data_IF_289606376831
#
_entry.id   IF_289606376831
#
_cell.length_a   1.000
_cell.length_b   1.000
_cell.length_c   1.000
_cell.angle_alpha   90.00
_cell.angle_beta   90.00
_cell.angle_gamma   90.00
#
_symmetry.space_group_name_H-M   'P 1'
#
loop_
_entity.id
_entity.type
_entity.pdbx_description
1 polymer ?
#
# COMPACT_ATOMS: atom_id res chain seq x y z
N UNK A 1 7.55 3.18 -11.23
CA UNK A 1 7.48 3.24 -9.92
C UNK A 1 6.78 1.36 -8.70
N UNK A 2 5.44 1.92 -9.18
CA UNK A 2 4.60 0.15 -8.71
C UNK A 2 5.15 -0.95 -9.29
N UNK A 3 5.22 -1.03 -10.23
CA UNK A 3 5.88 -2.36 -10.97
C UNK A 3 7.42 -2.13 -10.54
N UNK A 4 7.83 -2.07 -9.77
CA UNK A 4 9.20 -2.15 -8.90
C UNK A 4 9.31 -2.42 -7.27
N UNK A 5 7.84 -2.63 -7.09
CA UNK A 5 8.04 -3.15 -5.51
C UNK A 5 8.30 -4.47 -5.51
N UNK A 6 7.57 -5.37 -6.09
CA UNK A 6 7.88 -6.80 -6.55
C UNK A 6 9.81 -7.05 -6.17
N UNK A 7 10.09 -6.67 -7.06
CA UNK A 7 11.44 -6.55 -7.19
C UNK A 7 12.67 -6.33 -6.20
N UNK A 8 12.11 -5.34 -5.43
CA UNK A 8 13.20 -5.09 -3.94
C UNK A 8 13.06 -6.19 -2.94
N UNK A 9 11.81 -6.52 -2.88
CA UNK A 9 11.74 -8.06 -2.10
C UNK A 9 12.89 -8.99 -2.81
N UNK A 10 13.51 -9.17 -3.78
CA UNK A 10 14.77 -10.18 -3.58
C UNK A 10 15.92 -9.47 -3.14
N UNK A 11 15.77 -8.02 -2.38
CA UNK A 11 17.31 -7.62 -1.47
C UNK A 11 16.74 -8.16 -0.36
N UNK A 12 17.93 -8.74 0.16
CA UNK A 12 17.47 -9.23 2.01
C UNK A 12 17.46 -7.78 2.93
N UNK A 13 16.33 -7.53 3.48
CA UNK A 13 16.09 -6.43 4.32
C UNK A 13 15.21 -5.72 3.90
N UNK A 14 15.48 -5.03 2.41
CA UNK A 14 14.37 -4.16 1.37
C UNK A 14 13.58 -4.74 1.69
N UNK A 15 12.50 -3.68 1.52
CA UNK A 15 11.00 -3.55 1.42
C UNK A 15 10.42 -2.64 0.79
N UNK A 16 9.36 -3.25 -0.09
CA UNK A 16 7.97 -2.71 0.05
C UNK A 16 7.67 -1.03 0.44
N UNK A 17 7.63 -0.11 0.01
CA UNK A 17 7.03 1.72 1.02
C UNK A 17 5.65 1.03 1.82
N UNK A 18 4.95 -0.06 1.72
CA UNK A 18 3.73 -0.57 2.33
C UNK A 18 3.76 -1.71 3.38
N UNK A 19 5.01 -1.95 3.18
CA UNK A 19 5.70 -3.16 4.21
C UNK A 19 6.60 -2.38 5.50
N UNK A 20 6.54 -2.77 6.57
CA UNK A 20 7.06 -2.46 7.20
C UNK A 20 8.37 -3.34 7.81
N UNK A 21 9.09 -3.42 7.74
CA UNK A 21 10.40 -4.13 8.23
C UNK A 21 9.90 -4.87 9.59
N UNK A 22 9.44 -4.20 10.55
CA UNK A 22 9.43 -4.38 11.95
C UNK A 22 8.25 -5.23 12.23
N UNK A 23 6.84 -5.31 11.42
CA UNK A 23 5.57 -5.26 11.31
C UNK A 23 5.54 -6.97 11.37
N UNK A 24 5.95 -7.39 10.69
CA UNK A 24 5.52 -9.36 10.57
C UNK A 24 6.67 -9.84 10.83
N UNK A 25 7.44 -9.33 11.82
CA UNK A 25 8.05 -10.12 12.67
C UNK A 25 7.60 -10.76 14.06
N UNK A 26 7.25 -11.88 14.05
CA UNK A 26 6.64 -13.27 14.69
C UNK A 26 8.02 -13.05 16.23
N UNK A 27 7.65 -13.84 17.13
CA UNK A 27 8.75 -13.59 18.27
C UNK A 27 9.76 -14.90 18.52
N UNK A 28 9.72 -15.44 17.52
CA UNK A 28 10.49 -16.26 16.43
C UNK A 28 11.37 -15.97 15.67
N UNK A 29 11.18 -14.73 15.34
CA UNK A 29 11.66 -13.62 14.20
C UNK A 29 11.45 -14.36 12.96
N UNK A 30 10.32 -15.42 12.38
CA UNK A 30 9.96 -15.41 11.51
C UNK A 30 8.48 -14.61 10.58
N UNK A 31 8.41 -14.27 9.20
CA UNK A 31 7.52 -13.63 8.64
C UNK A 31 6.41 -14.50 9.04
N UNK A 32 5.35 -13.46 8.49
CA UNK A 32 3.93 -14.23 8.21
C UNK A 32 3.62 -14.63 6.70
N UNK A 33 3.57 -16.21 7.43
CA UNK A 33 3.49 -16.82 5.79
C UNK A 33 2.42 -16.22 4.73
N UNK A 34 1.78 -15.68 4.73
CA UNK A 34 1.23 -15.11 3.22
C UNK A 34 2.09 -14.57 3.03
N UNK A 35 2.79 -13.46 3.67
CA UNK A 35 3.80 -12.66 2.83
C UNK A 35 5.40 -13.26 2.42
N UNK A 36 5.79 -14.39 3.27
CA UNK A 36 6.45 -15.01 2.99
C UNK A 36 6.32 -16.09 1.83
N UNK A 37 5.16 -16.34 1.29
CA UNK A 37 5.21 -17.40 0.01
C UNK A 37 4.66 -15.95 -0.96
N UNK A 38 4.79 -14.97 -0.88
CA UNK A 38 4.54 -13.84 -1.75
C UNK A 38 6.24 -13.97 -2.31
N UNK A 39 7.14 -13.43 -0.83
CA UNK A 39 8.53 -13.39 -1.34
C UNK A 39 8.85 -14.22 -2.15
N UNK A 40 8.97 -15.62 -1.93
CA UNK A 40 8.79 -16.91 -2.37
C UNK A 40 8.27 -16.82 -4.18
N UNK A 41 7.54 -16.80 -4.28
CA UNK A 41 6.54 -16.31 -5.88
C UNK A 41 7.19 -15.16 -6.50
N UNK A 42 7.85 -14.36 -5.95
CA UNK A 42 8.64 -12.82 -6.48
C UNK A 42 10.03 -13.52 -7.15
N UNK A 43 10.70 -14.66 -5.94
CA UNK A 43 11.92 -14.87 -6.52
C UNK A 43 11.64 -15.88 -7.78
N UNK A 44 10.56 -16.90 -7.56
CA UNK A 44 10.67 -17.85 -8.44
C UNK A 44 10.19 -17.06 -10.13
N UNK A 45 9.67 -16.30 -9.56
CA UNK A 45 8.99 -14.93 -10.97
C UNK A 45 10.10 -14.58 -11.65
N UNK A 46 11.36 -13.57 -11.23
CA UNK A 46 12.21 -12.97 -11.67
C UNK A 46 13.51 -14.08 -11.99
N UNK A 47 13.59 -15.24 -11.11
CA UNK A 47 14.62 -16.49 -11.66
C UNK A 47 14.02 -17.49 -13.01
N UNK A 48 13.07 -17.75 -13.23
CA UNK A 48 12.00 -18.00 -13.96
C UNK A 48 12.71 -18.02 -15.81
N UNK A 49 12.98 -19.05 -16.10
CA UNK A 49 13.42 -19.11 -17.37
C UNK A 49 12.07 -19.73 -18.39
N UNK A 50 11.91 -19.53 -19.67
CA UNK A 50 10.84 -20.06 -20.70
C UNK A 50 9.89 -21.22 -20.82
N UNK A 51 11.14 -22.02 -19.74
CA UNK A 51 10.14 -23.44 -19.92
C UNK A 51 9.59 -23.61 -18.29
N UNK A 52 10.03 -22.57 -17.53
CA UNK A 52 8.96 -22.79 -16.52
C UNK A 52 8.44 -22.04 -16.01
N UNK A 53 8.29 -20.63 -16.63
CA UNK A 53 7.45 -19.62 -16.71
C UNK A 53 5.89 -19.95 -16.25
N UNK A 54 5.32 -20.94 -16.77
CA UNK A 54 3.95 -21.63 -17.20
C UNK A 54 3.57 -22.26 -15.48
N UNK A 55 4.99 -22.97 -15.15
CA UNK A 55 4.77 -23.08 -13.79
C UNK A 55 4.93 -22.25 -12.59
N UNK A 56 5.52 -21.23 -12.75
CA UNK A 56 5.69 -20.18 -11.70
C UNK A 56 4.07 -19.74 -11.74
N UNK A 57 3.38 -19.29 -12.83
CA UNK A 57 2.43 -18.50 -13.08
C UNK A 57 1.14 -19.14 -12.39
N UNK A 58 1.16 -20.53 -12.59
CA UNK A 58 0.22 -21.54 -12.01
C UNK A 58 0.59 -21.12 -10.36
N UNK A 59 1.49 -21.66 -10.08
CA UNK A 59 2.16 -20.98 -8.46
C UNK A 59 1.48 -19.78 -8.09
N UNK A 60 2.07 -18.65 -8.88
CA UNK A 60 0.97 -17.44 -8.08
C UNK A 60 -0.24 -17.31 -8.16
N UNK A 61 -0.94 -18.06 -9.06
CA UNK A 61 -2.67 -18.18 -9.42
C UNK A 61 -2.81 -18.93 -8.18
N UNK A 62 -2.30 -20.12 -7.98
CA UNK A 62 -3.23 -20.97 -6.69
C UNK A 62 -3.17 -20.30 -5.02
N UNK A 63 -1.98 -19.79 -5.54
CA UNK A 63 -1.77 -18.35 -4.14
C UNK A 63 -2.39 -17.67 -3.75
N UNK A 64 -2.73 -16.94 -5.13
CA UNK A 64 -4.14 -16.12 -4.97
C UNK A 64 -5.04 -16.83 -4.60
N UNK A 65 -5.63 -17.91 -5.19
CA UNK A 65 -6.63 -18.16 -5.25
C UNK A 65 -6.80 -18.78 -3.96
N UNK A 66 -5.56 -19.04 -3.01
CA UNK A 66 -5.72 -19.52 -1.73
C UNK A 66 -6.47 -18.82 -0.97
N UNK A 67 -5.64 -17.11 -0.85
CA UNK A 67 -5.72 -16.04 -0.25
C UNK A 67 -7.19 -15.31 -0.32
N UNK A 68 -7.85 -15.45 -1.18
CA UNK A 68 -9.03 -15.15 -2.12
C UNK A 68 -10.13 -16.15 -1.27
N UNK A 69 -10.14 -17.34 -1.26
CA UNK A 69 -11.10 -18.70 -0.66
C UNK A 69 -10.88 -18.40 0.85
N UNK A 70 -9.74 -18.05 1.66
CA UNK A 70 -8.96 -18.06 2.85
C UNK A 70 -9.84 -17.12 3.64
N UNK A 71 -9.74 -15.59 2.81
CA UNK A 71 -9.69 -14.58 3.64
C UNK A 71 -11.21 -14.15 4.66
N UNK A 72 -12.29 -14.74 4.34
CA UNK A 72 -13.55 -14.77 5.11
C UNK A 72 -12.88 -15.94 6.15
N UNK A 73 -12.48 -16.51 6.07
CA UNK A 73 -11.92 -17.66 7.62
C UNK A 73 -11.10 -16.81 8.46
N UNK A 74 -10.59 -16.24 8.32
CA UNK A 74 -9.27 -15.69 9.25
C UNK A 74 -10.04 -14.83 10.51
N UNK A 75 -9.60 -15.24 11.49
CA UNK A 75 -9.83 -14.91 12.73
C UNK A 75 -9.65 -13.40 12.74
N UNK A 76 -10.74 -12.92 13.42
CA UNK A 76 -10.54 -11.43 12.86
C UNK A 76 -9.22 -10.61 13.70
N UNK A 77 -7.28 -10.59 12.97
CA UNK A 77 -6.67 -10.35 13.81
C UNK A 77 -6.55 -9.07 12.56
N UNK A 78 -6.10 -7.65 12.86
CA UNK A 78 -5.98 -6.99 11.86
C UNK A 78 -4.51 -7.09 11.31
N UNK A 79 -3.59 -8.00 11.90
CA UNK A 79 -2.02 -8.30 11.57
C UNK A 79 -2.56 -9.01 10.50
N UNK A 80 -3.36 -10.59 10.16
CA UNK A 80 -3.28 -11.70 9.71
C UNK A 80 -3.96 -11.21 8.34
N UNK A 81 -5.34 -10.42 8.36
CA UNK A 81 -5.61 -10.19 7.30
C UNK A 81 -4.66 -8.62 6.31
N UNK A 82 -3.85 -8.11 7.21
CA UNK A 82 -2.96 -7.11 6.70
C UNK A 82 -1.79 -8.20 6.07
N UNK A 83 -1.32 -9.26 6.71
CA UNK A 83 -0.34 -9.71 5.91
C UNK A 83 -0.93 -10.14 4.44
N UNK A 84 -1.91 -11.25 4.45
CA UNK A 84 -3.32 -11.13 3.27
C UNK A 84 -3.07 -10.14 2.10
N UNK A 85 -3.33 -9.18 2.44
CA UNK A 85 -3.72 -7.87 1.37
C UNK A 85 -2.46 -7.58 1.36
N UNK A 86 -1.15 -7.85 2.06
CA UNK A 86 0.17 -7.57 1.06
C UNK A 86 0.67 -8.44 0.42
N UNK A 87 0.35 -9.66 0.70
CA UNK A 87 0.38 -10.77 -0.29
C UNK A 87 0.00 -10.50 -2.16
N UNK A 88 -1.60 -10.06 -1.59
CA UNK A 88 -2.41 -9.61 -2.47
C UNK A 88 -1.82 -8.25 -3.53
N UNK A 89 -1.35 -7.61 -2.31
CA UNK A 89 -0.56 -6.64 -3.11
C UNK A 89 0.19 -6.90 -4.15
N UNK A 90 1.48 -7.61 -3.70
CA UNK A 90 2.02 -8.22 -5.09
C UNK A 90 2.22 -9.06 -5.55
N UNK A 91 1.26 -9.80 -5.92
CA UNK A 91 0.33 -10.56 -6.95
C UNK A 91 -0.38 -9.49 -7.55
N UNK A 92 -1.07 -9.09 -7.47
CA UNK A 92 -1.60 -7.79 -8.33
C UNK A 92 -0.66 -7.23 -8.99
N UNK A 93 0.16 -6.15 -8.70
CA UNK A 93 1.42 -6.20 -9.12
C UNK A 93 1.98 -6.37 -10.49
N UNK A 94 2.15 -7.73 -9.74
CA UNK A 94 3.17 -9.09 -10.92
C UNK A 94 1.94 -8.62 -12.14
N UNK A 95 0.58 -9.21 -11.89
CA UNK A 95 -0.10 -9.87 -12.78
C UNK A 95 -0.72 -8.09 -13.35
N UNK A 96 -0.70 -6.83 -13.45
CA UNK A 96 -0.80 -5.83 -13.51
C UNK A 96 0.03 -5.09 -14.24
N UNK A 97 1.07 -5.30 -14.06
CA UNK A 97 2.45 -3.93 -14.03
C UNK A 97 3.63 -4.71 -14.72
N UNK A 98 4.03 -5.68 -14.47
CA UNK A 98 5.47 -6.88 -14.42
C UNK A 98 5.31 -7.84 -15.55
N UNK A 99 4.41 -8.82 -15.56
CA UNK A 99 4.09 -9.47 -16.43
C UNK A 99 3.42 -8.96 -17.48
N UNK A 100 4.33 -9.51 -18.75
CA UNK A 100 3.62 -9.19 -19.80
C UNK A 100 2.76 -10.72 -20.66
N UNK A 101 2.57 -11.62 -19.97
CA UNK A 101 1.33 -13.03 -20.01
C UNK A 101 0.04 -12.17 -19.92
N UNK A 102 -0.61 -11.71 -20.62
CA UNK A 102 -1.87 -11.56 -20.77
C UNK A 102 -2.90 -12.75 -19.71
N UNK A 103 -3.14 -13.83 -19.74
CA UNK A 103 -3.24 -15.04 -18.93
C UNK A 103 -3.34 -14.33 -17.13
N UNK A 104 -1.70 -13.80 -17.47
CA UNK A 104 -1.47 -13.28 -15.57
C UNK A 104 -2.70 -12.04 -15.75
N UNK A 105 -2.83 -11.05 -16.55
CA UNK A 105 -3.11 -9.97 -16.76
C UNK A 105 -4.89 -9.89 -16.50
N UNK A 106 -5.10 -10.93 -17.36
CA UNK A 106 -6.80 -11.72 -16.65
C UNK A 106 -7.11 -11.90 -15.71
N UNK A 107 -5.74 -13.06 -15.28
CA UNK A 107 -6.33 -13.25 -13.59
C UNK A 107 -6.24 -12.41 -12.69
N UNK A 108 -5.26 -11.10 -12.79
CA UNK A 108 -5.18 -9.97 -11.86
C UNK A 108 -6.75 -9.17 -11.65
N UNK A 109 -6.84 -9.32 -13.17
CA UNK A 109 -8.20 -8.55 -13.54
C UNK A 109 -9.56 -9.42 -13.25
N UNK A 110 -9.74 -10.26 -13.06
CA UNK A 110 -10.65 -11.32 -12.13
C UNK A 110 -10.62 -11.50 -10.71
N UNK A 111 -9.24 -11.17 -10.29
CA UNK A 111 -9.50 -11.54 -8.77
C UNK A 111 -9.41 -9.58 -7.78
N UNK A 112 -9.36 -8.66 -9.02
CA UNK A 112 -9.82 -7.56 -8.44
C UNK A 112 -10.60 -6.95 -7.50
N UNK A 113 -11.94 -7.53 -8.25
CA UNK A 113 -12.90 -7.24 -7.20
C UNK A 113 -13.29 -7.64 -5.68
N UNK A 114 -12.45 -9.08 -5.52
CA UNK A 114 -11.83 -9.58 -4.17
C UNK A 114 -11.24 -9.24 -3.73
N UNK A 115 -9.83 -8.55 -4.11
CA UNK A 115 -8.95 -7.98 -3.56
C UNK A 115 -9.34 -6.55 -3.18
N UNK A 116 -10.64 -5.81 -3.62
CA UNK A 116 -11.41 -4.41 -3.13
C UNK A 116 -12.07 -4.90 -1.45
N UNK A 117 -13.00 -5.85 -1.62
CA UNK A 117 -13.70 -6.36 -0.94
C UNK A 117 -12.82 -6.48 0.43
N UNK A 118 -11.68 -7.43 0.45
CA UNK A 118 -10.46 -7.93 1.45
C UNK A 118 -9.89 -6.85 1.67
N UNK A 119 -9.45 -5.28 1.21
CA UNK A 119 -9.07 -4.22 1.79
C UNK A 119 -10.30 -3.08 2.65
N UNK A 120 -11.28 -3.45 1.75
CA UNK A 120 -12.41 -2.55 2.70
C UNK A 120 -13.13 -3.21 3.78
N UNK A 121 -12.91 -4.72 4.18
CA UNK A 121 -13.48 -5.23 5.73
C UNK A 121 -11.82 -5.20 6.13
N UNK A 122 -10.29 -5.08 5.84
CA UNK A 122 -9.89 -4.99 6.65
C UNK A 122 -9.65 -3.60 7.44
N UNK A 123 -9.96 -2.58 6.62
CA UNK A 123 -9.90 -0.61 6.99
C UNK A 123 -11.46 -0.32 7.58
N UNK A 124 -12.23 -1.29 7.56
CA UNK A 124 -13.87 -1.40 8.35
C UNK A 124 -12.90 -1.92 9.85
N UNK A 125 -12.65 -3.58 9.78
CA UNK A 125 -12.24 -3.67 11.46
C UNK A 125 -11.17 -3.02 12.08
N UNK A 126 -10.06 -2.56 11.58
CA UNK A 126 -9.18 -1.92 11.94
C UNK A 126 -9.82 -0.51 12.40
N UNK A 127 -10.73 0.25 11.99
CA UNK A 127 -11.51 1.23 12.32
C UNK A 127 -12.53 1.20 13.39
N UNK A 128 -12.72 -0.36 13.53
CA UNK A 128 -13.50 -0.24 15.15
C UNK A 128 -12.64 -1.05 16.09
N UNK A 129 -11.60 -1.57 15.94
CA UNK A 129 -10.56 -2.03 16.94
C UNK A 129 -9.38 -0.81 17.57
N UNK A 130 -9.28 0.26 17.17
CA UNK A 130 -8.42 1.68 17.19
C UNK A 130 -9.12 2.64 18.52
N UNK A 131 -9.43 1.81 19.23
CA UNK A 131 -10.78 2.96 20.54
C UNK A 131 -9.86 2.62 21.41
N UNK A 132 -8.82 1.90 22.17
CA UNK A 132 -7.64 1.87 23.40
C UNK A 132 -6.93 2.67 23.53
N UNK A 133 -6.91 3.87 24.47
CA UNK A 133 -5.54 3.96 24.66
C UNK A 133 -4.37 3.62 25.75
N UNK A 134 -2.93 3.63 25.56
CA UNK A 134 -2.00 2.88 25.87
C UNK A 134 -0.89 3.37 26.09
N UNK A 135 0.59 3.34 26.83
CA UNK A 135 1.54 3.83 26.97
C UNK A 135 2.15 4.01 25.67
N UNK A 136 3.66 4.67 25.58
CA UNK A 136 4.12 5.05 25.00
C UNK A 136 5.03 4.21 24.18
N UNK A 137 5.49 2.36 24.10
CA UNK A 137 5.74 1.91 23.20
C UNK A 137 4.50 0.88 22.44
N UNK A 138 3.50 1.12 22.99
CA UNK A 138 1.76 0.80 22.67
C UNK A 138 1.74 2.07 21.67
N UNK A 139 1.17 2.97 22.11
CA UNK A 139 1.46 3.97 20.68
C UNK A 139 1.78 4.27 19.76
N UNK A 140 3.74 3.83 19.69
CA UNK A 140 4.51 3.41 18.78
C UNK A 140 3.66 1.68 17.83
N UNK A 141 3.82 0.79 18.56
CA UNK A 141 3.20 -0.15 17.79
C UNK A 141 2.06 -0.21 17.04
N UNK A 142 1.16 0.80 18.00
CA UNK A 142 -0.35 1.23 17.00
C UNK A 142 -0.09 2.24 15.99
N UNK A 143 0.28 3.30 15.96
CA UNK A 143 1.13 4.16 15.39
C UNK A 143 1.64 3.32 13.83
N UNK A 144 2.47 2.10 13.88
CA UNK A 144 2.99 1.25 12.82
C UNK A 144 2.13 0.79 12.56
N UNK A 145 0.98 0.06 13.11
CA UNK A 145 0.47 -0.92 12.21
C UNK A 145 -1.07 0.16 11.39
N UNK A 146 -1.50 0.88 12.59
CA UNK A 146 -2.24 2.73 11.30
C UNK A 146 -1.66 2.91 10.17
N UNK A 147 -0.34 3.23 10.71
CA UNK A 147 0.49 3.71 9.26
C UNK A 147 0.63 2.86 8.05
N UNK A 148 0.80 0.94 8.23
CA UNK A 148 0.41 0.55 7.84
C UNK A 148 -0.22 0.23 6.58
N UNK A 149 -1.65 0.50 7.20
CA UNK A 149 -2.93 -0.01 6.84
C UNK A 149 -3.52 1.34 6.23
N UNK A 150 -3.23 2.42 6.53
CA UNK A 150 -2.66 3.70 5.23
C UNK A 150 -2.56 3.47 4.04
N UNK A 151 -0.73 3.22 4.59
CA UNK A 151 -0.24 2.97 3.16
C UNK A 151 -0.61 1.51 2.05
N UNK A 152 -1.28 0.52 2.93
CA UNK A 152 -1.78 -0.36 2.05
C UNK A 152 -2.61 -0.08 1.56
N UNK A 153 -3.74 0.50 2.13
CA UNK A 153 -5.54 1.33 1.17
C UNK A 153 -4.93 2.00 0.62
N UNK A 154 -3.81 2.76 0.29
CA UNK A 154 -3.49 3.77 -0.76
C UNK A 154 -3.15 2.78 -1.73
N UNK A 155 -2.10 1.89 -1.53
CA UNK A 155 -1.75 1.11 -2.69
C UNK A 155 -2.73 0.46 -3.46
N UNK A 156 -3.78 -0.10 -2.96
CA UNK A 156 -4.54 -1.08 -3.54
C UNK A 156 -5.94 0.17 -4.18
N UNK A 157 -5.54 1.37 -3.83
CA UNK A 157 -6.35 2.01 -4.70
C UNK A 157 -5.55 2.70 -5.54
N UNK A 158 -4.53 2.59 -5.43
CA UNK A 158 -3.64 3.09 -6.57
C UNK A 158 -3.64 1.87 -7.59
N UNK A 159 -3.23 0.83 -7.26
CA UNK A 159 -3.00 -0.47 -8.21
C UNK A 159 -4.65 -0.11 -8.92
N UNK A 160 -5.34 -0.57 -8.17
CA UNK A 160 -7.00 -0.46 -8.95
C UNK A 160 -7.31 0.71 -10.39
N UNK A 161 -6.77 2.06 -10.23
CA UNK A 161 -6.74 3.50 -10.30
C UNK A 161 -5.85 2.97 -12.16
N UNK A 162 -5.17 2.85 -11.83
CA UNK A 162 -3.61 2.21 -12.73
C UNK A 162 -3.82 1.61 -13.27
N UNK A 163 -4.55 0.15 -12.87
CA UNK A 163 -4.66 -1.07 -13.94
C UNK A 163 -5.75 -0.54 -15.10
N UNK A 164 -6.70 0.36 -14.66
CA UNK A 164 -7.68 0.83 -15.24
C UNK A 164 -6.72 2.00 -16.41
N UNK A 165 -6.36 2.96 -15.64
CA UNK A 165 -5.50 3.85 -16.77
C UNK A 165 -4.79 3.28 -17.62
N UNK A 166 -4.01 2.49 -17.20
CA UNK A 166 -3.33 1.62 -18.19
C UNK A 166 -3.59 0.65 -19.30
N UNK A 167 -5.08 0.71 -19.15
CA UNK A 167 -5.77 -0.50 -20.00
C UNK A 167 -5.48 -2.01 -19.45
N UNK A 168 -5.78 -2.24 -18.85
CA UNK A 168 -4.89 -3.69 -18.30
C UNK A 168 -6.28 -3.84 -17.69
N UNK A 169 -7.37 -3.28 -17.55
CA UNK A 169 -8.33 -3.72 -16.92
C UNK A 169 -9.39 -3.08 -17.38
N UNK A 170 -10.71 -3.82 -18.04
CA UNK A 170 -11.89 -3.34 -18.47
C UNK A 170 -12.67 -2.07 -17.47
N UNK A 171 -12.48 -1.30 -18.29
CA UNK A 171 -13.38 -0.22 -17.27
C UNK A 171 -14.77 -0.27 -16.89
N UNK A 172 -15.38 -1.43 -17.80
CA UNK A 172 -16.80 -1.85 -16.99
C UNK A 172 -16.53 -2.45 -15.69
N UNK A 173 -15.18 -3.02 -15.39
CA UNK A 173 -15.48 -4.39 -14.16
C UNK A 173 -14.80 -3.17 -13.15
N UNK A 174 -14.47 -1.58 -13.30
CA UNK A 174 -13.76 -0.77 -12.47
C UNK A 174 -14.95 -0.57 -11.30
N UNK A 175 -14.45 -0.14 -10.50
CA UNK A 175 -15.55 -0.02 -8.75
C UNK A 175 -14.02 0.37 -7.82
N UNK A 176 -14.72 1.66 -7.74
CA UNK A 176 -14.15 2.33 -6.61
C UNK A 176 -13.18 1.46 -5.44
N UNK A 177 -12.13 1.89 -4.76
CA UNK A 177 -11.97 0.91 -3.71
C UNK A 177 -13.05 1.72 -2.16
N UNK A 178 -12.88 3.10 -2.10
CA UNK A 178 -14.08 3.51 -1.48
C UNK A 178 -13.52 5.32 -1.16
N UNK A 179 -13.97 5.69 -1.81
CA UNK A 179 -13.77 7.21 -2.23
C UNK A 179 -13.73 8.20 -1.36
N UNK A 180 -14.37 7.91 -0.39
CA UNK A 180 -15.21 8.88 1.11
C UNK A 180 -13.91 8.15 1.89
N UNK A 181 -13.59 6.92 2.25
CA UNK A 181 -12.61 6.70 2.58
C UNK A 181 -11.01 7.17 2.92
N UNK A 182 -10.66 6.96 0.90
CA UNK A 182 -9.29 7.49 0.36
C UNK A 182 -9.55 8.87 0.98
N UNK A 183 -10.59 9.85 0.73
CA UNK A 183 -10.17 11.67 0.68
C UNK A 183 -10.04 11.73 2.13
N UNK A 184 -10.62 11.34 2.88
CA UNK A 184 -10.51 11.54 4.40
C UNK A 184 -9.30 10.83 5.06
N UNK A 185 -8.61 9.93 4.65
CA UNK A 185 -7.12 9.38 5.37
C UNK A 185 -6.66 10.70 4.92
N UNK A 186 -5.18 11.02 5.96
CA UNK A 186 -4.22 11.99 5.81
C UNK A 186 -3.22 11.31 4.83
N UNK A 187 -2.25 12.25 4.51
CA UNK A 187 -1.40 11.69 3.85
C UNK A 187 -0.40 11.00 4.44
N UNK A 188 0.57 9.94 3.60
CA UNK A 188 1.41 8.89 4.40
C UNK A 188 2.21 9.44 4.79
N UNK A 189 2.89 9.42 6.35
CA UNK A 189 4.01 9.52 7.15
C UNK A 189 4.97 9.58 6.63
N UNK A 190 5.93 10.80 6.15
CA UNK A 190 7.38 10.70 5.77
C UNK A 190 7.74 9.80 6.18
N UNK A 191 8.89 9.45 4.82
CA UNK A 191 9.77 8.07 4.63
C UNK A 191 10.28 8.30 6.46
N UNK A 192 11.22 9.13 6.87
CA UNK A 192 11.91 9.26 7.53
C UNK A 192 11.37 8.65 9.12
N UNK A 193 10.36 9.03 9.20
CA UNK A 193 9.62 8.63 9.96
C UNK A 193 8.78 7.14 10.04
N UNK A 194 8.66 6.80 8.48
CA UNK A 194 8.21 5.25 8.34
C UNK A 194 9.61 4.62 8.56
N UNK A 195 10.44 4.70 9.17
CA UNK A 195 11.48 3.53 8.44
C UNK A 195 12.24 3.17 9.91
N UNK A 196 11.84 4.42 11.00
CA UNK A 196 12.23 4.06 12.66
C UNK A 196 11.81 2.64 12.58
N UNK A 197 13.19 1.98 13.73
CA UNK A 197 13.12 0.72 13.68
C UNK A 197 13.12 0.57 15.55
N UNK A 198 12.73 1.54 16.12
CA UNK A 198 12.46 1.32 17.81
C UNK A 198 11.05 3.07 17.76
N UNK A 199 10.65 2.80 19.31
CA UNK A 199 9.72 4.02 19.73
C UNK A 199 10.84 5.24 19.75
N UNK A 200 11.76 4.80 20.54
CA UNK A 200 12.65 6.38 20.57
C UNK A 200 13.39 6.69 18.89
N UNK A 201 13.58 5.97 17.98
CA UNK A 201 13.85 6.24 16.71
C UNK A 201 12.39 7.50 16.22
N UNK A 202 11.37 6.84 16.38
CA UNK A 202 10.18 7.39 16.05
C UNK A 202 9.75 8.70 16.44
N UNK A 203 10.58 8.46 17.82
CA UNK A 203 9.86 10.22 18.94
C UNK A 203 11.07 10.78 18.55
N UNK A 204 12.44 10.52 17.81
CA UNK A 204 13.75 11.19 17.40
C UNK A 204 13.04 12.17 15.96
N UNK A 205 13.28 11.13 15.39
CA UNK A 205 11.88 11.24 13.43
C UNK A 205 11.37 12.29 14.20
N UNK A 206 9.93 12.24 14.71
CA UNK A 206 9.00 13.70 15.03
C UNK A 206 9.60 14.43 15.40
N UNK A 207 10.33 14.82 16.31
CA UNK A 207 11.18 15.87 17.14
C UNK A 207 12.27 16.89 16.03
N UNK A 208 12.40 15.47 14.97
CA UNK A 208 13.48 16.83 13.83
C UNK A 208 13.09 16.74 13.02
N UNK A 209 11.79 16.45 12.72
CA UNK A 209 10.62 17.30 10.96
C UNK A 209 10.48 18.66 11.36
N UNK A 210 10.31 19.15 9.85
CA UNK A 210 10.41 20.54 9.98
C UNK A 210 8.94 21.01 10.01
N UNK A 211 8.56 21.88 10.73
CA UNK A 211 6.88 22.40 11.50
C UNK A 211 6.49 22.26 10.27
N UNK A 212 6.76 22.59 8.94
CA UNK A 212 5.79 22.35 7.31
C UNK A 212 5.66 21.36 7.39
N UNK A 213 6.37 19.71 7.56
CA UNK A 213 6.30 18.38 7.37
C UNK A 213 5.75 17.63 8.25
N UNK A 214 5.43 18.39 9.04
CA UNK A 214 4.79 17.65 10.88
C UNK A 214 3.03 18.22 10.21
N UNK A 215 3.22 19.58 9.81
CA UNK A 215 1.66 20.11 9.47
C UNK A 215 1.68 19.22 8.53
N UNK A 216 1.86 19.14 7.44
CA UNK A 216 1.36 17.94 6.33
C UNK A 216 1.07 17.04 6.56
N UNK A 217 1.62 15.90 7.66
CA UNK A 217 1.02 14.64 7.73
C UNK A 217 -0.45 14.42 8.65
N UNK A 218 -1.16 16.17 8.86
CA UNK A 218 -2.19 16.50 8.82
C UNK A 218 -3.43 16.11 7.96
N UNK A 219 -2.56 16.56 6.90
CA UNK A 219 -3.89 17.14 5.30
C UNK A 219 -3.83 15.61 4.70
N UNK A 220 -5.24 16.02 5.11
CA UNK A 220 -5.81 14.81 4.34
C UNK A 220 -5.63 14.71 2.53
N UNK A 221 -6.12 13.88 2.08
CA UNK A 221 -5.87 13.54 0.90
C UNK A 221 -6.90 14.45 -0.48
N UNK A 222 -8.10 14.50 0.26
CA UNK A 222 -9.06 15.68 -0.39
C UNK A 222 -8.04 17.39 -0.50
N UNK A 223 -7.71 17.76 0.72
CA UNK A 223 -7.30 18.82 1.23
C UNK A 223 -6.12 18.99 0.05
N UNK A 224 -4.80 17.51 0.13
CA UNK A 224 -3.30 17.89 -0.58
C UNK A 224 -3.73 17.93 -2.38
N UNK A 225 -4.99 17.15 -2.72
CA UNK A 225 -5.62 17.45 -4.38
C UNK A 225 -6.00 18.65 -4.36
N UNK A 226 -6.76 19.32 -3.62
CA UNK A 226 -7.37 20.45 -3.70
C UNK A 226 -6.28 21.82 -3.76
N UNK A 227 -5.71 21.66 -3.08
CA UNK A 227 -4.25 22.73 -2.86
C UNK A 227 -3.15 22.80 -4.07
N UNK A 228 -3.05 21.20 -4.77
CA UNK A 228 -2.24 21.19 -5.79
C UNK A 228 -2.92 21.36 -6.94
N UNK A 229 -3.94 21.09 -7.14
CA UNK A 229 -5.51 21.98 -8.20
C UNK A 229 -4.98 23.06 -8.58
N UNK A 230 -5.30 23.78 -7.42
CA UNK A 230 -5.36 25.58 -7.50
C UNK A 230 -4.39 25.95 -7.43
N UNK A 231 -3.10 25.89 -7.28
CA UNK A 231 -1.70 25.71 -7.59
C UNK A 231 -1.33 25.69 -8.66
N UNK A 232 -2.21 24.92 -10.00
CA UNK A 232 -1.86 25.02 -11.03
C UNK A 232 -2.47 26.17 -12.05
N UNK A 233 -3.75 26.31 -11.24
CA UNK A 233 -4.88 27.77 -11.85
C UNK A 233 -4.44 28.77 -11.41
N UNK A 234 -3.41 29.19 -10.78
CA UNK A 234 -3.39 30.51 -10.28
C UNK A 234 -2.10 30.87 -10.22
N UNK A 235 -1.23 31.37 -12.07
CA UNK A 235 -0.37 32.05 -11.92
C UNK A 235 0.33 33.03 -11.62
N UNK A 236 1.23 32.56 -10.67
CA UNK A 236 2.34 33.79 -10.11
C UNK A 236 2.48 34.88 -9.73
N UNK A 237 0.58 34.92 -8.91
CA UNK A 237 0.54 36.22 -8.22
C UNK A 237 -0.56 36.29 -7.10
N UNK A 238 0.27 36.46 -5.75
CA UNK A 238 -0.45 37.02 -4.84
C UNK A 238 0.26 36.15 -3.30
N UNK A 239 1.10 36.18 -2.92
CA UNK A 239 0.79 36.18 -0.71
C UNK A 239 1.05 35.06 -0.69
N UNK A 240 2.39 34.28 -0.70
CA UNK A 240 2.66 33.02 -0.21
C UNK A 240 2.20 32.92 1.35
N UNK A 241 0.58 32.14 1.67
CA UNK A 241 0.10 31.35 2.13
C UNK A 241 -0.13 29.88 2.33
N UNK A 242 1.25 28.90 2.51
CA UNK A 242 1.09 27.65 2.77
C UNK A 242 0.68 26.89 1.66
N UNK A 243 1.37 26.37 -0.26
CA UNK A 243 0.69 25.92 -0.31
C UNK A 243 1.61 24.75 -0.90
N UNK A 244 1.14 23.45 -0.96
CA UNK A 244 1.61 22.31 -0.72
C UNK A 244 2.22 22.20 -2.08
N UNK A 245 3.59 22.17 -2.37
CA UNK A 245 4.52 21.49 -3.92
C UNK A 245 4.48 20.39 -4.28
N UNK A 246 3.84 19.66 -5.28
CA UNK A 246 3.71 18.49 -5.25
C UNK A 246 5.50 17.97 -5.63
N UNK A 247 6.75 18.54 -5.71
CA UNK A 247 8.19 17.91 -5.94
C UNK A 247 8.13 17.92 -4.30
N UNK A 248 7.77 18.44 -3.47
CA UNK A 248 8.55 18.01 -2.18
C UNK A 248 8.09 16.77 -1.63
N UNK A 249 7.08 15.98 -2.21
CA UNK A 249 6.94 14.60 -1.38
C UNK A 249 7.94 13.45 -1.93
N UNK A 250 7.48 12.63 -1.22
CA UNK A 250 8.60 10.82 -1.83
C UNK A 250 7.77 10.59 -2.50
N UNK A 251 8.01 9.72 -3.75
CA UNK A 251 7.70 9.39 -4.57
C UNK A 251 6.22 7.89 -3.95
N UNK A 252 6.45 7.59 -3.22
CA UNK A 252 5.32 6.60 -2.29
C UNK A 252 4.06 7.78 -2.43
N UNK A 253 4.59 8.93 -2.02
CA UNK A 253 3.19 9.93 -1.53
C UNK A 253 2.80 10.68 -2.82
N UNK A 254 3.47 10.67 -4.03
CA UNK A 254 3.16 11.26 -5.30
C UNK A 254 2.14 10.35 -5.34
N UNK A 255 2.43 8.75 -5.35
CA UNK A 255 1.63 8.31 -6.23
C UNK A 255 0.32 8.26 -5.95
N UNK A 256 0.51 8.51 -4.17
CA UNK A 256 -1.01 8.37 -3.72
C UNK A 256 -1.98 9.41 -3.97
N UNK A 257 -1.26 10.91 -4.55
CA UNK A 257 -1.70 12.27 -5.25
C UNK A 257 -2.12 11.68 -6.15
N UNK A 258 -1.53 11.25 -6.93
CA UNK A 258 -1.91 11.04 -8.34
C UNK A 258 -2.76 10.05 -8.93
N UNK A 259 -3.06 9.60 -7.83
CA UNK A 259 -4.08 8.47 -8.11
C UNK A 259 -5.42 8.45 -7.10
N UNK A 260 -5.37 9.52 -6.49
CA UNK A 260 -6.57 9.89 -5.53
C UNK A 260 -8.16 10.67 -6.40
N UNK A 261 -7.70 11.29 -7.40
CA UNK A 261 -8.38 11.98 -7.79
C UNK A 261 -9.35 11.38 -9.62
N UNK A 262 -8.72 10.44 -9.10
CA UNK A 262 -9.70 9.77 -10.62
C UNK A 262 -10.82 8.82 -10.75
N UNK A 263 -12.14 9.86 -10.19
CA UNK A 263 -13.20 9.07 -10.85
C UNK A 263 -13.98 10.04 -11.37
#
# INVERSE_FOLDING_TARGET
MVSNYPSVMLQPGVYPPFVHHKLYRCSAGDVAEPLAKAFCCVGAFYASVPVSETFVYSLINEETNKLVKGFHQLPGSDADMLAVVHAMCIYQILGFFVSVNPEQTRAAESQQMFFLKMTRRLAKQYLQTSTVEDGEESNWRKWLMDETIRRTVFLVNAINTLSCRVQKQDPNYFEPLDNDLIHNLTLPAPEVIWRASSAEEWTLAKSQLPSDDLARTKVTIRQAVDQIKNTGRFGDRGTRASQLQFDVFDDFTKLVIATADVQ
#
